data_IF_256270025921
#
_entry.id   IF_256270025921
#
_cell.length_a   1.000
_cell.length_b   1.000
_cell.length_c   1.000
_cell.angle_alpha   90.00
_cell.angle_beta   90.00
_cell.angle_gamma   90.00
#
_symmetry.space_group_name_H-M   'P 1'
#
loop_
_entity.id
_entity.type
_entity.pdbx_description
1 polymer ?
#
# COMPACT_ATOMS: atom_id res chain seq x y z
N UNK A 1 9.02 15.58 -10.77
CA UNK A 1 9.86 14.31 -11.20
C UNK A 1 8.81 13.20 -10.14
N UNK A 2 9.56 12.41 -11.04
CA UNK A 2 9.13 11.02 -10.49
C UNK A 2 10.30 10.29 -10.12
N UNK A 3 10.35 9.41 -8.98
CA UNK A 3 11.84 8.63 -8.58
C UNK A 3 11.59 7.48 -7.67
N UNK A 4 12.48 6.27 -7.79
CA UNK A 4 12.38 5.21 -7.17
C UNK A 4 11.45 4.15 -7.67
N UNK A 5 11.13 3.42 -7.54
CA UNK A 5 10.05 2.16 -7.70
C UNK A 5 9.00 3.01 -8.52
N UNK A 6 8.36 2.59 -9.54
CA UNK A 6 7.14 2.99 -10.28
C UNK A 6 5.58 2.42 -9.22
N UNK A 7 5.07 2.98 -9.27
CA UNK A 7 3.62 2.73 -8.66
C UNK A 7 2.24 3.51 -9.49
N UNK A 8 0.97 2.42 -9.63
CA UNK A 8 0.17 2.92 -10.28
C UNK A 8 -0.38 3.72 -9.67
N UNK A 9 -0.37 5.11 -10.56
CA UNK A 9 -0.79 6.45 -10.17
C UNK A 9 0.08 7.64 -10.39
N UNK A 10 1.47 7.31 -10.40
CA UNK A 10 2.18 8.35 -10.54
C UNK A 10 2.06 9.41 -11.86
N UNK A 11 1.54 8.29 -13.20
CA UNK A 11 1.43 9.33 -14.09
C UNK A 11 -0.03 10.26 -13.82
N UNK A 12 -1.50 9.99 -12.90
CA UNK A 12 -2.05 10.93 -12.35
C UNK A 12 -1.74 12.16 -11.59
N UNK A 13 -0.51 11.62 -10.56
CA UNK A 13 -0.28 12.62 -9.90
C UNK A 13 0.85 13.74 -10.74
N UNK A 14 1.59 13.37 -12.12
CA UNK A 14 1.94 14.30 -13.15
C UNK A 14 1.27 14.67 -13.07
N UNK A 15 0.12 14.33 -13.67
CA UNK A 15 -1.01 15.09 -14.51
C UNK A 15 -1.33 15.96 -13.58
N UNK A 16 -2.18 15.93 -12.35
CA UNK A 16 -2.49 16.83 -11.73
C UNK A 16 -1.37 17.78 -11.15
N UNK A 17 -0.35 17.71 -10.93
CA UNK A 17 0.64 18.52 -10.84
C UNK A 17 0.81 19.57 -11.93
N UNK A 18 1.19 19.28 -13.13
CA UNK A 18 1.04 19.94 -14.28
C UNK A 18 -0.49 20.87 -14.66
N UNK A 19 -1.41 20.42 -14.47
CA UNK A 19 -2.39 20.92 -14.88
C UNK A 19 -2.76 22.15 -13.49
N UNK A 20 -2.81 21.70 -12.52
CA UNK A 20 -2.82 22.74 -11.13
C UNK A 20 -1.58 23.86 -11.60
N UNK A 21 -0.13 23.54 -11.74
CA UNK A 21 0.82 24.72 -12.01
C UNK A 21 -0.15 25.80 -12.94
N UNK A 22 -0.02 24.65 -14.10
CA UNK A 22 -0.22 26.07 -15.52
C UNK A 22 -1.69 26.59 -14.82
N UNK A 23 -3.08 26.48 -14.51
CA UNK A 23 -4.24 27.16 -13.68
C UNK A 23 -3.66 27.87 -12.84
N UNK A 24 -2.59 27.87 -12.05
CA UNK A 24 -2.49 28.79 -10.92
C UNK A 24 -1.30 29.98 -11.75
N UNK A 25 -1.52 29.73 -13.00
CA UNK A 25 -0.17 30.49 -13.84
C UNK A 25 1.14 30.41 -13.98
N UNK A 26 1.36 28.97 -13.08
CA UNK A 26 3.32 28.87 -12.95
C UNK A 26 3.59 27.79 -14.59
N UNK A 27 4.44 27.99 -14.43
CA UNK A 27 5.56 27.07 -15.64
C UNK A 27 6.12 25.91 -14.87
N UNK A 28 5.25 24.94 -15.29
CA UNK A 28 5.58 23.34 -15.19
C UNK A 28 6.67 23.00 -16.15
N UNK A 29 7.52 22.19 -15.03
CA UNK A 29 8.35 21.35 -15.79
C UNK A 29 8.55 19.84 -15.48
N UNK A 30 8.74 18.87 -16.82
CA UNK A 30 8.95 17.61 -15.99
C UNK A 30 10.17 17.47 -16.20
N UNK A 31 10.74 16.19 -15.15
CA UNK A 31 12.31 15.79 -15.02
C UNK A 31 11.77 14.61 -15.16
N UNK A 32 12.40 13.89 -16.65
CA UNK A 32 12.66 12.65 -17.20
C UNK A 32 13.81 11.43 -16.39
N UNK A 33 13.25 10.31 -16.10
CA UNK A 33 13.98 9.85 -15.51
C UNK A 33 14.79 9.85 -14.13
N UNK A 34 14.05 10.48 -13.45
CA UNK A 34 14.18 11.38 -11.64
C UNK A 34 15.30 12.07 -11.68
N UNK A 35 16.03 11.73 -10.45
CA UNK A 35 17.07 12.62 -10.35
C UNK A 35 18.08 12.03 -11.41
N UNK A 36 18.40 11.55 -12.12
CA UNK A 36 19.25 11.37 -13.25
C UNK A 36 19.39 12.08 -14.56
N UNK A 37 17.91 12.54 -14.39
CA UNK A 37 17.47 13.94 -15.47
C UNK A 37 17.32 14.94 -14.95
N UNK A 38 17.42 15.44 -13.76
CA UNK A 38 17.78 16.54 -13.49
C UNK A 38 19.13 17.04 -13.15
N UNK A 39 20.30 15.54 -12.72
CA UNK A 39 22.15 15.97 -12.81
C UNK A 39 21.76 16.12 -14.62
N UNK A 40 22.12 15.78 -15.31
CA UNK A 40 22.18 15.44 -16.86
C UNK A 40 21.27 16.29 -17.74
N UNK A 41 20.60 17.18 -17.05
CA UNK A 41 19.55 18.67 -17.95
C UNK A 41 19.39 18.55 -19.45
N UNK A 42 19.34 19.64 -19.65
CA UNK A 42 18.61 19.76 -21.13
C UNK A 42 17.75 18.89 -21.31
N UNK A 43 17.28 17.77 -22.56
CA UNK A 43 16.01 17.61 -23.29
C UNK A 43 15.07 16.86 -21.80
N UNK A 44 16.35 16.19 -21.18
CA UNK A 44 15.18 15.59 -19.82
C UNK A 44 14.94 16.65 -18.96
N UNK A 45 14.64 17.93 -19.38
CA UNK A 45 13.90 18.82 -18.26
C UNK A 45 13.38 19.50 -19.28
N UNK A 46 12.05 18.93 -18.77
CA UNK A 46 10.94 19.68 -20.41
C UNK A 46 9.89 20.49 -19.90
N UNK A 47 9.52 21.70 -20.04
CA UNK A 47 8.06 22.27 -20.34
C UNK A 47 7.15 22.00 -20.88
N UNK A 48 6.15 21.60 -19.79
CA UNK A 48 4.99 20.72 -20.04
C UNK A 48 3.94 21.38 -20.70
N UNK A 49 3.07 21.51 -21.54
CA UNK A 49 1.82 21.91 -21.69
C UNK A 49 0.31 21.62 -21.40
N UNK A 50 -0.14 22.17 -21.43
CA UNK A 50 -1.92 21.41 -20.95
C UNK A 50 -2.50 19.92 -21.02
N UNK A 51 -1.86 19.91 -22.79
CA UNK A 51 -2.26 18.58 -23.42
C UNK A 51 -1.38 17.35 -23.50
N UNK A 52 -0.15 17.75 -22.78
CA UNK A 52 1.06 16.90 -22.85
C UNK A 52 0.57 15.75 -22.09
N UNK A 53 -0.04 16.02 -20.85
CA UNK A 53 -0.71 15.16 -19.50
C UNK A 53 -2.31 14.51 -20.36
N UNK A 54 -2.30 14.77 -21.26
CA UNK A 54 -3.80 14.03 -21.98
C UNK A 54 -3.47 12.50 -21.38
N UNK A 55 -4.51 11.91 -21.28
CA UNK A 55 -4.75 10.27 -21.03
C UNK A 55 -3.88 9.85 -19.75
N UNK A 56 -3.00 10.34 -19.19
CA UNK A 56 -2.18 9.82 -18.01
C UNK A 56 -3.07 9.66 -16.78
N UNK A 57 -4.49 10.10 -16.72
CA UNK A 57 -5.34 9.25 -15.34
C UNK A 57 -5.66 7.62 -16.00
N UNK A 58 -5.47 7.26 -16.96
CA UNK A 58 -5.61 5.54 -17.16
C UNK A 58 -4.07 5.24 -17.47
N UNK A 59 -2.83 5.66 -17.47
CA UNK A 59 -1.64 5.42 -17.99
C UNK A 59 -1.32 4.18 -16.47
N UNK A 60 -0.35 3.40 -16.97
CA UNK A 60 0.49 2.29 -15.87
C UNK A 60 1.83 3.37 -15.77
N UNK A 61 2.53 3.10 -14.80
CA UNK A 61 3.56 3.38 -14.09
C UNK A 61 3.95 5.07 -14.28
N UNK A 62 5.27 5.62 -14.58
CA UNK A 62 5.34 6.55 -14.80
C UNK A 62 5.44 7.36 -16.34
N UNK A 63 5.34 8.10 -17.07
CA UNK A 63 5.64 8.14 -18.70
C UNK A 63 6.52 9.48 -18.36
N UNK A 64 6.80 9.75 -17.54
CA UNK A 64 8.46 10.56 -16.77
C UNK A 64 9.40 10.03 -16.66
N UNK A 65 9.15 8.71 -16.44
CA UNK A 65 10.06 7.68 -16.41
C UNK A 65 10.64 7.59 -14.98
N UNK A 66 11.82 7.01 -14.20
CA UNK A 66 12.65 6.55 -13.62
C UNK A 66 13.47 6.22 -13.48
N UNK A 67 14.98 6.34 -13.10
CA UNK A 67 16.18 5.55 -12.66
C UNK A 67 16.81 6.00 -11.47
N UNK A 68 17.50 5.33 -11.18
CA UNK A 68 18.69 5.19 -10.15
C UNK A 68 19.74 5.94 -10.40
N UNK A 69 19.67 7.26 -9.77
CA UNK A 69 21.08 8.14 -10.02
C UNK A 69 22.14 8.14 -8.82
N UNK A 70 23.19 7.71 -9.08
CA UNK A 70 24.29 7.19 -8.41
C UNK A 70 25.12 8.61 -7.78
N UNK A 71 24.97 9.17 -9.15
CA UNK A 71 25.72 11.07 -9.12
C UNK A 71 24.97 11.86 -8.19
N UNK A 72 23.90 11.89 -8.20
CA UNK A 72 23.20 12.32 -7.39
C UNK A 72 23.46 12.46 -5.81
N UNK A 73 23.72 10.92 -5.44
CA UNK A 73 24.92 10.58 -4.03
C UNK A 73 25.37 11.74 -3.82
N UNK A 74 26.42 11.71 -4.30
CA UNK A 74 27.19 12.81 -4.19
C UNK A 74 27.08 14.20 -4.68
N UNK A 75 27.85 14.88 -3.97
CA UNK A 75 27.22 16.72 -3.93
C UNK A 75 27.73 17.36 -5.19
N UNK A 76 29.13 16.98 -5.55
CA UNK A 76 29.01 17.27 -7.75
C UNK A 76 28.03 16.98 -8.05
N UNK A 77 27.27 15.75 -8.16
CA UNK A 77 25.79 15.91 -9.19
C UNK A 77 24.60 17.05 -8.22
N UNK A 78 24.10 16.90 -7.04
CA UNK A 78 24.15 17.96 -6.64
C UNK A 78 24.27 19.22 -6.98
N UNK A 79 25.44 19.30 -7.05
CA UNK A 79 25.50 20.90 -7.52
C UNK A 79 25.03 20.99 -9.38
N UNK A 80 25.43 20.06 -9.83
CA UNK A 80 25.00 20.07 -11.07
C UNK A 80 23.18 19.92 -11.67
N UNK A 81 22.88 19.45 -10.92
CA UNK A 81 21.34 19.59 -10.84
C UNK A 81 20.68 20.94 -10.29
N UNK A 82 21.58 21.35 -9.10
CA UNK A 82 20.87 22.47 -8.87
C UNK A 82 20.81 23.76 -10.05
N UNK A 83 22.46 23.38 -10.51
CA UNK A 83 22.89 24.59 -11.88
C UNK A 83 21.55 24.32 -13.05
N UNK A 84 21.33 23.48 -13.50
CA UNK A 84 20.63 23.06 -14.26
C UNK A 84 19.26 23.05 -13.95
N UNK A 85 18.62 23.42 -12.74
CA UNK A 85 17.30 24.10 -12.36
C UNK A 85 17.55 25.47 -12.27
N UNK A 86 18.42 26.34 -12.03
CA UNK A 86 18.38 28.02 -12.24
C UNK A 86 18.92 27.95 -13.49
N UNK A 87 19.21 27.66 -14.59
CA UNK A 87 19.14 28.43 -15.45
C UNK A 87 17.99 27.79 -16.48
N UNK A 88 16.98 27.15 -16.35
CA UNK A 88 16.33 26.71 -16.01
C UNK A 88 14.81 27.58 -15.95
N UNK A 89 15.25 28.11 -14.84
CA UNK A 89 14.20 29.28 -14.05
C UNK A 89 13.41 28.64 -12.87
N UNK A 90 13.80 27.29 -12.02
CA UNK A 90 13.04 26.72 -11.38
C UNK A 90 13.39 26.52 -10.25
N UNK A 91 12.89 26.82 -9.17
CA UNK A 91 13.16 26.86 -7.76
C UNK A 91 12.17 26.06 -7.02
N UNK A 92 11.28 25.50 -7.67
CA UNK A 92 9.75 24.62 -6.85
C UNK A 92 10.45 22.98 -7.94
N UNK A 93 10.47 22.00 -6.71
CA UNK A 93 10.52 20.58 -6.95
C UNK A 93 9.45 19.86 -6.15
N UNK A 94 8.49 19.51 -6.64
CA UNK A 94 7.10 18.46 -6.49
C UNK A 94 8.31 16.64 -6.88
N UNK A 95 8.67 16.25 -5.15
CA UNK A 95 8.92 14.99 -6.16
C UNK A 95 7.93 13.57 -5.12
N UNK A 96 7.61 12.41 -6.46
CA UNK A 96 6.37 11.77 -6.44
C UNK A 96 7.94 10.44 -6.19
N UNK A 97 7.59 9.67 -5.02
CA UNK A 97 7.92 8.69 -5.18
C UNK A 97 8.61 7.82 -3.56
N UNK A 98 9.07 7.09 -3.40
CA UNK A 98 9.46 6.04 -1.69
C UNK A 98 10.11 7.28 -1.07
N UNK A 99 10.19 6.39 -0.04
CA UNK A 99 10.97 7.19 1.08
C UNK A 99 12.26 7.62 1.01
N UNK A 100 12.96 6.32 0.05
CA UNK A 100 14.11 6.96 -0.45
C UNK A 100 14.48 8.32 -1.28
N UNK A 101 13.63 8.45 -1.93
CA UNK A 101 13.66 9.44 -2.79
C UNK A 101 13.06 11.12 -2.46
N UNK A 102 11.97 11.34 -1.20
CA UNK A 102 11.91 11.90 -0.57
C UNK A 102 13.35 12.37 0.37
N UNK A 103 13.64 11.42 0.86
CA UNK A 103 14.65 11.74 2.16
C UNK A 103 15.82 12.23 1.62
N UNK A 104 16.01 12.20 -0.36
CA UNK A 104 17.55 12.48 -1.04
C UNK A 104 16.82 14.61 -1.33
N UNK A 105 15.69 14.45 -1.06
CA UNK A 105 14.87 15.98 -2.01
C UNK A 105 14.95 16.68 -0.43
N UNK A 106 14.99 16.26 0.88
CA UNK A 106 15.02 16.94 2.00
C UNK A 106 16.42 17.65 2.52
N UNK A 107 17.43 16.43 1.59
CA UNK A 107 18.84 16.79 1.51
C UNK A 107 19.17 17.87 0.71
N UNK A 108 18.77 17.43 -0.57
CA UNK A 108 18.90 18.25 -1.22
C UNK A 108 18.53 20.25 -1.18
N UNK A 109 17.62 19.98 -0.48
CA UNK A 109 17.01 21.39 -0.23
C UNK A 109 17.73 22.10 0.71
N UNK A 110 17.79 21.49 2.04
CA UNK A 110 18.83 21.55 2.76
C UNK A 110 20.35 22.26 2.67
N UNK A 111 21.24 21.54 1.32
CA UNK A 111 22.14 21.92 0.87
C UNK A 111 22.13 22.98 -0.08
N UNK A 112 20.77 23.16 -0.51
CA UNK A 112 20.44 24.60 -1.47
C UNK A 112 21.28 25.71 -1.96
N UNK A 113 21.35 26.70 -0.36
CA UNK A 113 21.79 27.30 -0.36
C UNK A 113 23.49 27.20 -0.22
N UNK A 114 24.03 26.49 -0.07
CA UNK A 114 25.24 26.22 0.03
C UNK A 114 25.83 26.01 -1.25
N UNK A 115 25.11 25.28 -1.75
CA UNK A 115 24.81 24.61 -3.47
C UNK A 115 25.14 26.52 -4.47
N UNK A 116 24.07 27.12 -4.06
CA UNK A 116 24.27 28.55 -4.78
C UNK A 116 25.67 29.18 -4.80
N UNK A 117 26.21 29.59 -3.29
CA UNK A 117 27.15 29.89 -2.78
C UNK A 117 28.55 29.12 -3.66
N UNK A 118 28.64 28.18 -3.91
CA UNK A 118 29.47 27.20 -4.94
C UNK A 118 29.41 27.34 -6.43
N UNK A 119 28.04 27.68 -6.79
CA UNK A 119 28.23 27.73 -8.37
C UNK A 119 28.37 29.12 -8.53
N UNK A 120 28.26 29.91 -7.59
CA UNK A 120 28.68 31.92 -7.77
C UNK A 120 30.12 32.03 -7.62
N UNK A 121 30.99 31.28 -6.66
CA UNK A 121 32.41 31.38 -5.99
C UNK A 121 32.79 30.63 -7.33
N UNK A 122 32.71 29.15 -8.11
CA UNK A 122 33.45 28.79 -9.11
C UNK A 122 32.89 29.79 -10.29
N UNK A 123 32.14 30.77 -10.48
CA UNK A 123 32.06 31.29 -11.97
C UNK A 123 31.11 30.76 -12.78
N UNK A 124 30.25 29.76 -12.31
CA UNK A 124 29.27 28.69 -13.39
C UNK A 124 28.14 29.76 -13.08
N UNK A 125 27.98 30.67 -12.67
CA UNK A 125 26.72 31.81 -12.45
C UNK A 125 27.22 32.98 -11.66
N UNK A 126 26.47 33.75 -12.25
CA UNK A 126 26.55 35.17 -11.21
C UNK A 126 25.74 35.69 -10.48
N UNK A 127 25.76 35.91 -9.55
CA UNK A 127 24.93 36.83 -8.26
C UNK A 127 23.35 37.08 -8.74
N UNK A 128 23.75 37.61 -10.25
CA UNK A 128 22.02 38.25 -10.72
C UNK A 128 21.60 37.45 -10.99
N UNK A 129 21.80 36.42 -11.80
CA UNK A 129 21.07 34.93 -11.84
C UNK A 129 20.36 34.54 -10.79
N UNK A 130 21.42 34.05 -9.83
CA UNK A 130 20.82 33.33 -8.49
C UNK A 130 19.86 34.23 -7.41
N UNK A 131 20.04 35.51 -7.91
CA UNK A 131 19.14 36.21 -6.51
C UNK A 131 17.74 35.87 -6.57
N UNK A 132 16.43 35.44 -7.94
CA UNK A 132 15.41 34.94 -7.15
C UNK A 132 15.01 33.14 -6.80
N UNK A 133 16.62 32.71 -6.77
CA UNK A 133 16.57 31.06 -6.52
C UNK A 133 17.23 30.96 -5.63
N UNK A 134 17.14 31.45 -4.80
CA UNK A 134 18.42 31.20 -3.25
C UNK A 134 17.52 30.78 -2.46
N UNK A 135 16.39 29.88 -2.16
CA UNK A 135 15.74 29.16 -1.70
C UNK A 135 15.20 28.09 -2.71
N UNK A 136 15.35 26.64 -2.24
CA UNK A 136 14.60 25.61 -2.72
C UNK A 136 13.37 25.24 -2.29
N UNK A 137 12.25 25.42 -2.72
CA UNK A 137 10.82 24.77 -2.34
C UNK A 137 10.64 23.28 -3.13
N UNK A 138 10.22 22.38 -1.89
CA UNK A 138 10.15 21.16 -2.21
C UNK A 138 8.91 20.34 -1.57
N UNK A 139 8.19 19.91 -2.29
CA UNK A 139 6.88 19.24 -1.61
C UNK A 139 7.27 17.83 -2.28
N UNK A 140 6.87 17.12 -1.35
CA UNK A 140 6.99 15.37 -1.23
C UNK A 140 5.32 14.59 -1.63
N UNK A 141 5.03 13.47 -2.52
CA UNK A 141 4.54 12.92 -2.75
C UNK A 141 4.38 11.48 -2.64
N UNK A 142 4.33 10.90 -1.97
CA UNK A 142 4.58 9.24 -1.80
C UNK A 142 3.47 8.39 -2.76
N UNK A 143 4.19 8.03 -3.72
CA UNK A 143 4.46 6.94 -4.58
C UNK A 143 5.08 5.82 -4.46
N UNK A 144 4.30 5.15 -3.95
CA UNK A 144 4.75 3.39 -2.99
C UNK A 144 3.31 2.16 -3.71
N UNK A 145 4.06 1.62 -3.42
CA UNK A 145 2.61 0.40 -3.81
C UNK A 145 3.15 -0.83 -1.98
N UNK A 146 3.92 -0.35 -1.41
CA UNK A 146 4.05 -1.29 0.15
C UNK A 146 3.64 -0.15 1.21
N UNK A 147 2.76 1.04 0.81
CA UNK A 147 2.20 1.40 2.16
C UNK A 147 2.67 1.41 3.23
N UNK A 148 3.93 1.77 3.30
CA UNK A 148 4.93 1.63 4.52
C UNK A 148 5.73 2.98 5.16
N UNK A 149 4.82 4.25 4.44
CA UNK A 149 4.74 5.53 4.78
C UNK A 149 4.29 5.86 6.21
N UNK A 150 4.55 5.72 7.25
CA UNK A 150 3.94 6.11 8.83
C UNK A 150 2.82 7.07 9.10
N UNK A 151 3.37 8.07 8.18
CA UNK A 151 2.74 9.77 8.21
C UNK A 151 1.36 9.59 7.40
N UNK A 152 0.81 8.93 6.58
CA UNK A 152 -0.13 8.69 5.54
C UNK A 152 -1.12 7.37 5.80
N UNK A 153 -2.13 7.39 5.40
CA UNK A 153 -3.01 5.92 5.76
C UNK A 153 -3.00 5.66 4.48
N UNK A 154 -2.74 6.00 3.18
CA UNK A 154 -2.54 5.48 1.67
C UNK A 154 -1.37 6.00 1.48
N UNK A 155 -0.82 5.21 1.03
CA UNK A 155 0.15 5.83 -0.51
C UNK A 155 0.07 5.43 -1.62
N UNK A 156 0.22 7.17 -2.92
CA UNK A 156 -0.45 6.25 -4.02
C UNK A 156 0.17 4.96 -4.74
N UNK A 157 -0.37 4.32 -5.32
CA UNK A 157 -0.30 2.72 -6.01
C UNK A 157 -0.57 1.22 -4.83
N UNK A 158 -0.72 1.50 -3.98
CA UNK A 158 -1.15 0.81 -2.84
C UNK A 158 -2.35 -0.27 -3.07
N UNK A 159 -3.12 0.53 -3.11
CA UNK A 159 -4.90 -0.24 -3.51
C UNK A 159 -4.83 -0.52 -4.87
N UNK A 160 -3.94 0.05 -5.47
CA UNK A 160 -4.24 -0.41 -7.37
C UNK A 160 -3.08 -2.08 -6.96
N UNK A 161 -1.84 -2.07 -6.36
CA UNK A 161 -1.25 -3.31 -6.42
C UNK A 161 -1.70 -4.54 -5.37
N UNK A 162 -2.75 -3.85 -4.21
CA UNK A 162 -3.69 -4.70 -3.44
C UNK A 162 -4.76 -5.71 -4.68
N UNK A 163 -5.16 -4.71 -5.71
CA UNK A 163 -6.18 -5.15 -6.44
C UNK A 163 -5.38 -6.26 -7.45
N UNK A 164 -4.09 -5.80 -8.36
CA UNK A 164 -3.72 -7.14 -8.53
C UNK A 164 -3.21 -8.42 -8.05
N UNK A 165 -3.04 -8.33 -6.85
CA UNK A 165 -3.26 -9.76 -5.90
C UNK A 165 -4.23 -10.13 -5.59
N UNK A 166 -5.39 -9.41 -5.33
CA UNK A 166 -6.36 -10.26 -5.42
C UNK A 166 -7.03 -10.69 -6.66
N UNK A 167 -6.70 -10.28 -7.66
CA UNK A 167 -7.10 -10.41 -9.12
C UNK A 167 -6.17 -11.78 -9.29
N UNK A 168 -5.01 -11.99 -9.00
CA UNK A 168 -3.93 -13.04 -9.02
C UNK A 168 -4.40 -14.29 -8.15
N UNK A 169 -5.04 -14.31 -7.06
CA UNK A 169 -5.54 -15.13 -5.93
C UNK A 169 -6.74 -14.93 -6.53
N UNK A 170 -7.54 -14.74 -7.04
CA UNK A 170 -8.91 -15.39 -7.44
C UNK A 170 -8.84 -15.68 -8.96
N UNK A 171 -7.55 -15.89 -9.57
CA UNK A 171 -7.69 -16.89 -10.57
C UNK A 171 -6.88 -18.11 -9.78
N UNK A 172 -5.77 -18.01 -9.05
CA UNK A 172 -5.44 -19.46 -8.25
C UNK A 172 -6.15 -20.16 -7.86
N UNK A 173 -7.34 -19.38 -7.33
CA UNK A 173 -8.08 -19.71 -6.34
C UNK A 173 -9.21 -21.06 -7.27
N UNK A 174 -9.90 -20.60 -8.63
CA UNK A 174 -10.46 -21.41 -9.47
C UNK A 174 -9.94 -23.01 -9.77
N UNK A 175 -8.21 -22.96 -9.60
CA UNK A 175 -7.49 -24.40 -10.06
C UNK A 175 -7.41 -24.92 -8.72
N UNK A 176 -6.79 -24.54 -7.43
CA UNK A 176 -6.92 -24.60 -6.19
C UNK A 176 -7.78 -25.59 -5.69
N UNK A 177 -8.76 -25.02 -6.13
CA UNK A 177 -10.42 -25.95 -5.65
C UNK A 177 -10.68 -27.32 -5.95
N UNK A 178 -10.25 -27.07 -8.00
CA UNK A 178 -10.41 -28.21 -8.52
C UNK A 178 -9.56 -29.10 -7.76
N UNK A 179 -8.63 -29.30 -7.85
CA UNK A 179 -7.29 -30.35 -7.02
C UNK A 179 -7.37 -30.16 -5.73
N UNK A 180 -7.89 -29.59 -4.99
CA UNK A 180 -8.01 -29.12 -3.45
C UNK A 180 -6.77 -29.64 -3.20
N UNK A 181 -6.26 -27.95 -3.42
CA UNK A 181 -4.48 -28.13 -3.44
C UNK A 181 -3.93 -26.84 -2.13
N UNK A 182 -2.94 -26.45 -1.69
CA UNK A 182 -2.61 -25.33 -1.12
C UNK A 182 -1.90 -24.75 -2.05
N UNK A 183 -2.13 -23.27 -1.64
CA UNK A 183 -1.25 -22.44 -2.39
C UNK A 183 -0.14 -21.16 -1.46
N UNK A 184 1.09 -21.21 -1.76
CA UNK A 184 1.59 -20.21 -0.91
C UNK A 184 2.34 -18.93 -2.07
N UNK A 185 1.59 -18.08 -1.62
CA UNK A 185 1.79 -16.73 -2.58
C UNK A 185 2.27 -15.71 -1.91
N UNK A 186 3.44 -15.23 -2.99
CA UNK A 186 4.59 -14.22 -2.45
C UNK A 186 4.28 -13.00 -2.96
N UNK A 187 3.58 -11.82 -1.78
CA UNK A 187 3.67 -10.60 -2.47
C UNK A 187 4.88 -9.68 -1.78
N UNK A 188 4.67 -8.91 -2.63
CA UNK A 188 5.60 -7.24 -2.58
C UNK A 188 5.14 -6.68 -1.13
N UNK A 189 6.08 -5.78 -0.88
CA UNK A 189 5.60 -4.99 0.25
C UNK A 189 6.68 -4.64 1.20
N UNK A 190 7.80 -5.12 0.76
CA UNK A 190 9.56 -4.63 1.20
C UNK A 190 9.70 -5.29 2.66
N UNK A 191 9.87 -4.05 3.32
CA UNK A 191 9.41 -4.48 5.15
C UNK A 191 8.32 -4.01 5.73
N UNK A 192 7.13 -3.88 4.56
CA UNK A 192 5.77 -3.96 5.30
C UNK A 192 4.74 -4.65 5.17
N UNK A 193 3.91 -5.38 5.69
CA UNK A 193 3.12 -6.59 5.44
C UNK A 193 1.43 -5.97 5.20
N UNK A 194 1.56 -4.49 4.36
CA UNK A 194 0.17 -4.24 4.12
C UNK A 194 -0.23 -4.92 3.55
N UNK A 195 0.71 -5.11 2.23
CA UNK A 195 -0.63 -6.07 0.84
C UNK A 195 -0.45 -7.54 1.70
N UNK A 196 0.31 -7.84 2.53
CA UNK A 196 0.25 -9.27 2.85
C UNK A 196 -0.84 -9.52 3.81
N UNK A 197 -1.31 -8.51 4.60
CA UNK A 197 -2.46 -8.37 5.47
C UNK A 197 -4.03 -8.07 4.95
N UNK A 198 -3.91 -7.44 3.90
CA UNK A 198 -5.15 -6.99 3.20
C UNK A 198 -5.34 -8.07 2.06
N UNK A 199 -4.48 -8.32 1.41
CA UNK A 199 -4.90 -9.46 -0.08
C UNK A 199 -4.86 -10.73 1.37
N UNK A 200 -4.33 -10.83 2.42
CA UNK A 200 -4.96 -11.74 3.00
C UNK A 200 -6.59 -11.86 3.47
N UNK A 201 -6.92 -10.69 4.09
CA UNK A 201 -8.36 -10.52 4.58
C UNK A 201 -9.57 -10.52 3.00
N UNK A 202 -8.81 -9.76 1.80
CA UNK A 202 -9.62 -9.54 0.64
C UNK A 202 -9.77 -11.11 0.20
N UNK A 203 -8.91 -12.32 0.36
CA UNK A 203 -8.76 -13.44 -0.66
C UNK A 203 -9.01 -14.82 -0.03
N UNK A 204 -9.75 -14.09 1.89
CA UNK A 204 -10.09 -15.42 2.68
C UNK A 204 -8.41 -16.12 3.00
N UNK A 205 -7.51 -15.68 3.04
CA UNK A 205 -6.40 -16.48 3.46
C UNK A 205 -6.49 -17.41 4.51
N UNK A 206 -5.74 -18.63 5.10
CA UNK A 206 -5.83 -19.38 5.79
C UNK A 206 -4.82 -19.27 6.96
N UNK A 207 -3.58 -18.08 6.26
CA UNK A 207 -2.21 -17.86 6.58
C UNK A 207 -1.69 -16.92 6.33
N UNK A 208 -1.53 -15.88 6.96
CA UNK A 208 -0.77 -14.81 6.94
C UNK A 208 0.50 -14.78 7.97
N UNK A 209 2.06 -14.33 6.80
CA UNK A 209 2.84 -14.15 7.25
C UNK A 209 3.33 -12.69 7.06
N UNK A 210 3.71 -11.82 8.42
CA UNK A 210 3.93 -10.11 7.97
C UNK A 210 4.83 -9.62 8.69
N UNK A 211 5.68 -8.88 8.59
CA UNK A 211 7.30 -8.50 9.79
C UNK A 211 6.92 -7.85 11.23
N UNK A 212 5.09 -7.43 11.47
CA UNK A 212 4.94 -6.50 12.10
C UNK A 212 4.36 -7.55 12.93
N UNK A 213 3.95 -8.57 12.98
CA UNK A 213 3.90 -10.07 13.89
C UNK A 213 4.20 -11.10 13.52
N UNK A 214 5.58 -11.24 13.95
CA UNK A 214 6.09 -12.55 13.20
C UNK A 214 5.98 -13.60 14.28
N UNK A 215 5.61 -14.69 13.65
CA UNK A 215 5.47 -15.71 14.56
C UNK A 215 6.33 -16.45 15.31
N UNK A 216 6.66 -17.02 16.74
CA UNK A 216 7.12 -17.78 17.25
C UNK A 216 8.11 -19.07 16.55
N UNK A 217 9.44 -18.43 16.48
CA UNK A 217 10.22 -19.58 16.01
C UNK A 217 10.59 -20.75 16.02
N UNK A 218 10.26 -21.61 15.39
CA UNK A 218 10.17 -22.83 15.96
C UNK A 218 8.88 -23.84 16.01
N UNK A 219 8.14 -22.60 16.02
CA UNK A 219 6.62 -22.76 16.70
C UNK A 219 5.27 -23.02 15.69
N UNK A 220 5.91 -21.38 14.25
CA UNK A 220 4.82 -21.56 13.55
C UNK A 220 4.63 -22.41 12.77
N UNK A 221 5.44 -23.31 12.46
CA UNK A 221 4.92 -24.66 11.36
C UNK A 221 4.03 -25.26 12.15
N UNK A 222 3.69 -25.64 13.37
CA UNK A 222 2.69 -26.19 13.77
C UNK A 222 1.28 -25.40 14.06
N UNK A 223 1.56 -24.24 14.51
CA UNK A 223 0.43 -23.22 14.23
C UNK A 223 0.05 -23.73 12.94
N UNK A 224 0.86 -23.10 11.83
CA UNK A 224 0.16 -23.02 10.44
C UNK A 224 -0.35 -24.74 9.93
N UNK A 225 -0.07 -26.04 10.21
CA UNK A 225 -0.67 -27.27 10.44
C UNK A 225 -1.71 -26.94 10.72
N UNK A 226 -1.60 -26.67 12.73
CA UNK A 226 -3.51 -26.44 13.11
C UNK A 226 -4.56 -26.05 12.12
N UNK A 227 -4.34 -24.61 11.69
CA UNK A 227 -4.85 -23.80 11.22
C UNK A 227 -5.22 -24.22 10.06
N UNK A 228 -4.05 -24.96 9.24
CA UNK A 228 -4.83 -25.84 7.52
C UNK A 228 -5.37 -26.34 7.86
N UNK A 229 -4.61 -27.66 8.45
CA UNK A 229 -5.85 -29.06 9.24
C UNK A 229 -6.87 -28.68 9.37
N UNK A 230 -7.52 -27.88 10.48
CA UNK A 230 -8.60 -27.28 10.87
C UNK A 230 -9.71 -26.74 9.82
N UNK A 231 -9.67 -26.18 8.94
CA UNK A 231 -10.49 -25.67 8.00
C UNK A 231 -10.66 -26.58 6.98
N UNK A 232 -9.49 -27.60 6.44
CA UNK A 232 -10.03 -28.97 5.66
C UNK A 232 -10.50 -29.70 6.09
N UNK A 233 -10.54 -30.04 7.48
CA UNK A 233 -11.53 -30.72 8.39
C UNK A 233 -12.77 -30.17 8.34
N UNK A 234 -13.25 -28.88 8.25
CA UNK A 234 -14.34 -27.95 8.54
C UNK A 234 -15.20 -27.99 6.89
N UNK A 235 -14.03 -28.38 5.88
CA UNK A 235 -14.63 -28.82 4.41
C UNK A 235 -13.77 -27.95 3.67
N UNK A 236 -12.93 -27.14 3.72
CA UNK A 236 -12.67 -26.09 2.73
C UNK A 236 -11.54 -26.80 1.82
N UNK A 237 -11.79 -27.00 0.77
CA UNK A 237 -10.77 -27.47 -0.65
C UNK A 237 -9.33 -27.01 -0.85
N UNK A 238 -9.44 -25.80 -0.61
CA UNK A 238 -8.41 -24.91 -1.10
C UNK A 238 -8.18 -24.54 0.03
N UNK A 239 -6.46 -24.61 0.20
CA UNK A 239 -5.68 -23.66 1.13
C UNK A 239 -4.77 -22.96 0.47
N UNK A 240 -4.97 -21.45 1.06
CA UNK A 240 -4.16 -19.95 0.74
C UNK A 240 -3.23 -19.55 1.97
N UNK A 241 -2.11 -19.70 1.20
CA UNK A 241 -1.15 -18.73 2.73
C UNK A 241 -0.42 -17.77 2.14
N UNK A 242 -0.37 -16.45 2.40
CA UNK A 242 -0.08 -14.57 1.91
C UNK A 242 1.10 -14.87 2.41
N UNK A 243 2.55 -14.88 2.40
CA UNK A 243 3.81 -14.35 2.97
C UNK A 243 3.94 -13.42 1.98
N UNK A 244 4.55 -12.30 2.78
CA UNK A 244 5.15 -10.81 2.20
C UNK A 244 6.78 -11.14 2.38
N UNK A 245 6.96 -10.22 1.28
CA UNK A 245 8.41 -10.36 0.83
C UNK A 245 9.35 -9.85 2.10
N UNK A 246 8.81 -9.54 3.21
CA UNK A 246 10.07 -8.80 4.54
C UNK A 246 9.66 -9.90 5.94
N UNK A 247 8.71 -11.04 5.01
CA UNK A 247 8.36 -11.95 6.24
C UNK A 247 9.59 -12.77 7.38
N UNK A 248 9.16 -12.44 8.50
CA UNK A 248 10.02 -12.94 9.59
C UNK A 248 9.67 -13.56 10.88
N UNK A 249 10.45 -14.59 11.79
CA UNK A 249 10.13 -14.95 13.15
C UNK A 249 10.69 -13.86 14.06
N UNK A 250 9.62 -14.08 15.60
CA UNK A 250 10.55 -13.54 16.72
C UNK A 250 12.06 -13.53 16.92
N UNK A 251 12.57 -13.93 16.30
CA UNK A 251 14.28 -14.00 16.47
C UNK A 251 15.26 -13.00 15.16
N UNK A 252 13.94 -12.98 14.53
CA UNK A 252 14.35 -12.09 13.19
C UNK A 252 15.11 -13.18 11.51
N UNK A 253 14.50 -14.14 12.02
CA UNK A 253 14.95 -15.25 10.76
C UNK A 253 14.13 -15.05 9.91
N UNK A 254 14.08 -14.90 8.44
CA UNK A 254 13.61 -14.67 7.16
C UNK A 254 12.42 -15.75 7.01
N UNK A 255 11.44 -15.82 7.29
CA UNK A 255 10.27 -16.96 6.88
C UNK A 255 9.82 -16.72 5.24
N UNK A 256 10.84 -17.87 4.01
CA UNK A 256 10.65 -18.18 2.75
C UNK A 256 9.31 -18.57 2.37
N UNK A 257 8.82 -18.31 1.23
CA UNK A 257 7.95 -18.93 0.36
C UNK A 257 8.13 -20.49 0.40
N UNK A 258 9.31 -21.18 0.68
CA UNK A 258 10.24 -22.77 0.59
C UNK A 258 9.55 -23.36 1.87
N UNK A 259 10.00 -22.34 2.68
CA UNK A 259 9.93 -22.88 4.14
C UNK A 259 8.42 -23.32 4.40
N UNK A 260 7.52 -22.01 4.51
CA UNK A 260 6.30 -22.69 4.06
C UNK A 260 5.44 -23.71 3.36
N UNK A 261 6.31 -23.32 2.38
CA UNK A 261 5.80 -24.89 1.18
C UNK A 261 6.15 -25.85 1.67
N UNK A 262 7.45 -26.53 2.32
CA UNK A 262 7.67 -27.30 2.94
C UNK A 262 7.32 -27.94 4.18
N UNK A 263 6.65 -27.18 4.82
CA UNK A 263 5.22 -27.53 6.00
C UNK A 263 4.49 -27.61 5.79
N UNK A 264 3.88 -27.08 4.83
CA UNK A 264 2.20 -27.88 4.07
C UNK A 264 2.45 -28.87 3.37
N UNK A 265 3.46 -29.32 2.68
CA UNK A 265 3.78 -30.68 2.00
C UNK A 265 4.15 -31.52 3.20
N UNK A 266 4.69 -31.34 4.25
CA UNK A 266 4.71 -32.31 5.41
C UNK A 266 3.28 -32.96 5.87
N UNK A 267 2.66 -31.60 5.80
CA UNK A 267 1.07 -32.16 6.41
C UNK A 267 0.56 -33.09 5.27
N UNK A 268 0.97 -33.23 4.45
CA UNK A 268 0.72 -34.08 3.10
C UNK A 268 -0.34 -33.88 2.09
N UNK A 269 0.00 -31.66 2.27
CA UNK A 269 -0.59 -31.48 1.07
C UNK A 269 -0.34 -30.88 0.01
N UNK A 270 -0.66 -31.09 -1.19
CA UNK A 270 0.24 -31.06 -2.57
C UNK A 270 0.19 -29.04 -2.91
N UNK A 271 1.14 -28.92 -2.82
CA UNK A 271 1.57 -27.53 -2.44
C UNK A 271 2.78 -27.06 -3.51
N UNK A 272 1.64 -25.70 -4.00
CA UNK A 272 2.55 -24.95 -5.19
C UNK A 272 3.05 -23.59 -4.16
N UNK A 273 4.13 -23.18 -5.34
CA UNK A 273 4.64 -21.63 -4.76
C UNK A 273 4.14 -20.44 -5.82
N UNK A 274 3.54 -19.31 -5.42
CA UNK A 274 3.20 -18.57 -6.63
C UNK A 274 3.95 -17.06 -6.48
N UNK A 275 5.01 -16.57 -6.76
CA UNK A 275 5.39 -15.28 -6.71
C UNK A 275 4.98 -14.50 -7.74
N UNK A 276 3.90 -13.31 -7.34
CA UNK A 276 3.28 -12.85 -8.29
C UNK A 276 4.49 -11.57 -9.20
N UNK A 277 5.39 -11.20 -8.04
CA UNK A 277 6.37 -10.43 -8.98
C UNK A 277 5.72 -9.22 -9.13
N UNK A 278 6.47 -8.88 -10.19
CA UNK A 278 6.55 -7.24 -11.06
C UNK A 278 4.74 -6.85 -11.37
N UNK A 279 4.15 -7.69 -11.56
CA UNK A 279 2.78 -7.58 -11.83
C UNK A 279 1.56 -7.01 -10.57
N UNK A 280 2.25 -7.13 -9.51
CA UNK A 280 1.61 -6.34 -8.50
C UNK A 280 2.28 -4.42 -9.09
N UNK A 281 3.02 -4.02 -9.72
CA UNK A 281 3.57 -2.88 -9.83
C UNK A 281 3.19 -1.88 -11.31
N UNK A 282 2.45 -2.73 -12.04
CA UNK A 282 1.70 -2.98 -13.16
C UNK A 282 0.73 -2.29 -13.27
N UNK A 283 -0.26 -2.53 -14.35
CA UNK A 283 -1.65 -2.20 -14.68
C UNK A 283 -1.87 -0.39 -15.00
N UNK A 284 -3.05 -0.09 -14.84
CA UNK A 284 -3.62 1.06 -14.72
C UNK A 284 -3.79 1.53 -13.28
N UNK A 285 -3.79 2.65 -12.59
CA UNK A 285 -4.13 2.72 -10.96
C UNK A 285 -5.58 2.64 -11.08
N UNK A 286 -6.07 2.10 -9.44
CA UNK A 286 -7.10 1.27 -10.18
C UNK A 286 -8.37 3.00 -9.17
N UNK A 287 -9.39 2.81 -9.26
CA UNK A 287 -9.93 4.25 -9.04
C UNK A 287 -9.88 5.47 -7.72
N UNK A 288 -9.52 4.81 -6.71
CA UNK A 288 -8.80 4.97 -5.48
C UNK A 288 -8.04 5.81 -5.53
N UNK A 289 -6.51 4.99 -6.26
CA UNK A 289 -5.21 5.74 -6.33
C UNK A 289 -5.46 6.73 -7.83
N UNK A 290 -6.14 6.70 -8.62
CA UNK A 290 -6.26 7.60 -9.33
C UNK A 290 -7.38 9.04 -9.06
N UNK A 291 -8.06 8.70 -7.94
CA UNK A 291 -8.54 10.26 -7.02
C UNK A 291 -7.55 10.84 -5.80
N UNK A 292 -6.51 9.46 -5.37
CA UNK A 292 -5.88 9.87 -4.21
C UNK A 292 -4.60 10.54 -4.91
N UNK A 293 -4.38 10.31 -5.72
CA UNK A 293 -3.02 11.07 -6.64
C UNK A 293 -3.59 12.25 -7.32
N UNK A 294 -4.52 12.49 -7.81
CA UNK A 294 -5.17 13.84 -8.43
C UNK A 294 -5.22 14.64 -6.99
N UNK A 295 -6.07 14.52 -6.32
CA UNK A 295 -6.03 15.18 -5.06
C UNK A 295 -5.00 15.82 -4.33
N UNK A 296 -3.91 14.83 -4.53
CA UNK A 296 -2.52 15.07 -3.49
C UNK A 296 -2.27 15.67 -4.64
N UNK A 297 -1.34 15.78 -5.95
CA UNK A 297 -1.47 16.23 -7.25
C UNK A 297 -1.69 17.82 -7.09
N UNK A 298 -2.69 18.47 -6.88
CA UNK A 298 -3.25 19.58 -6.84
C UNK A 298 -2.82 20.33 -5.71
N UNK A 299 -3.15 19.45 -4.57
CA UNK A 299 -2.56 20.26 -3.30
C UNK A 299 -1.47 20.30 -2.99
N UNK A 300 -0.10 19.46 -3.82
CA UNK A 300 1.21 19.80 -3.75
C UNK A 300 1.35 21.25 -4.89
N UNK A 301 0.90 21.74 -5.38
CA UNK A 301 0.56 22.77 -6.34
C UNK A 301 0.45 23.89 -5.45
N UNK A 302 -0.52 23.76 -4.26
CA UNK A 302 -1.09 24.56 -3.87
C UNK A 302 0.13 24.94 -2.32
N UNK A 303 0.77 24.14 -1.86
CA UNK A 303 1.85 23.79 -0.93
C UNK A 303 2.57 24.58 -1.30
N UNK A 304 3.31 24.49 -2.70
CA UNK A 304 4.68 25.03 -3.27
C UNK A 304 4.20 26.66 -3.23
N UNK A 305 3.16 27.15 -3.34
CA UNK A 305 2.41 28.78 -3.71
C UNK A 305 2.66 29.14 -2.41
N UNK A 306 2.35 28.43 -1.53
CA UNK A 306 2.01 29.02 0.34
C UNK A 306 3.21 28.24 0.86
N UNK A 307 4.36 27.84 0.41
CA UNK A 307 5.40 27.74 1.30
C UNK A 307 6.57 28.63 1.57
N UNK A 308 7.01 28.92 2.77
CA UNK A 308 7.83 30.25 2.42
C UNK A 308 9.42 29.39 2.88
N UNK A 309 10.55 30.42 3.21
CA UNK A 309 11.97 29.60 3.53
C UNK A 309 11.60 28.82 4.37
N UNK A 310 11.14 29.41 6.01
CA UNK A 310 10.89 29.07 6.77
C UNK A 310 10.12 28.02 7.31
N UNK A 311 9.02 27.18 6.21
CA UNK A 311 8.35 26.05 6.35
C UNK A 311 8.96 24.97 6.10
N UNK A 312 8.77 23.85 6.93
CA UNK A 312 9.51 22.81 6.51
C UNK A 312 8.87 21.96 5.28
N UNK A 313 9.37 21.13 4.65
CA UNK A 313 9.61 20.93 3.49
C UNK A 313 7.97 19.88 3.54
N UNK A 314 7.00 19.98 3.19
CA UNK A 314 5.67 19.41 3.08
C UNK A 314 5.45 17.72 2.50
N UNK A 315 5.28 17.02 3.03
CA UNK A 315 4.97 15.75 2.33
C UNK A 315 3.53 15.66 2.34
N UNK A 316 2.69 15.64 1.14
CA UNK A 316 1.01 15.32 1.34
C UNK A 316 0.77 14.06 1.63
N UNK A 317 -0.35 13.87 2.42
CA UNK A 317 -0.88 12.83 2.67
C UNK A 317 -2.21 12.93 3.09
N UNK A 318 -2.61 11.60 3.24
CA UNK A 318 -3.81 11.30 3.94
C UNK A 318 -4.22 10.64 5.12
N UNK A 319 -5.70 11.21 5.77
CA UNK A 319 -5.35 10.98 7.19
C UNK A 319 -7.05 11.31 7.47
N UNK A 320 -7.37 10.02 7.67
CA UNK A 320 -9.21 9.93 8.00
C UNK A 320 -9.25 10.12 6.24
N UNK A 321 -9.26 9.91 5.41
CA UNK A 321 -9.63 10.54 4.45
C UNK A 321 -10.07 11.29 3.56
N UNK A 322 -9.27 12.22 4.41
CA UNK A 322 -8.46 14.17 3.89
C UNK A 322 -7.75 14.21 3.46
N UNK A 323 -6.95 15.26 2.27
CA UNK A 323 -5.62 15.32 2.49
C UNK A 323 -5.27 16.45 3.37
N UNK A 324 -4.39 15.69 3.54
CA UNK A 324 -3.06 16.86 4.59
C UNK A 324 -1.71 17.45 4.15
N UNK A 325 -0.89 17.91 4.95
CA UNK A 325 0.40 18.07 5.07
C UNK A 325 1.07 17.90 5.63
N UNK A 326 1.63 17.15 6.09
CA UNK A 326 2.94 16.07 7.37
C UNK A 326 4.49 17.32 6.84
N UNK A 327 5.27 17.92 7.64
CA UNK A 327 6.38 17.92 7.92
C UNK A 327 7.60 16.31 7.32
N UNK A 328 8.10 16.28 6.12
CA UNK A 328 8.58 15.04 5.26
C UNK A 328 9.50 14.84 6.68
N UNK A 329 10.57 15.69 7.09
CA UNK A 329 11.81 15.44 7.79
C UNK A 329 11.12 13.98 8.87
N UNK A 330 9.46 14.72 9.43
CA UNK A 330 9.15 14.17 10.72
C UNK A 330 8.58 12.91 10.05
N UNK A 331 7.83 12.73 9.13
CA UNK A 331 7.38 11.38 8.24
C UNK A 331 8.93 10.28 7.85
N UNK A 332 9.78 10.74 7.03
CA UNK A 332 10.97 9.45 6.98
C UNK A 332 11.46 9.34 8.43
N UNK A 333 11.48 10.17 9.20
CA UNK A 333 11.71 9.77 10.65
C UNK A 333 11.33 8.63 11.63
N UNK A 334 9.71 8.78 11.17
CA UNK A 334 8.73 8.21 11.99
C UNK A 334 8.60 6.97 10.56
N UNK A 335 8.78 6.69 9.73
CA UNK A 335 8.59 5.66 8.68
C UNK A 335 10.72 4.37 9.12
N UNK A 336 11.70 5.62 8.97
CA UNK A 336 13.14 4.75 9.72
C UNK A 336 12.44 4.18 11.02
N UNK A 337 11.67 4.68 12.15
CA UNK A 337 11.63 4.24 13.48
C UNK A 337 10.89 2.50 13.29
N UNK A 338 9.94 2.64 12.56
CA UNK A 338 9.50 1.42 12.11
C UNK A 338 10.58 -0.14 11.93
N UNK A 339 11.84 0.48 10.98
CA UNK A 339 12.77 -0.56 11.11
C UNK A 339 13.90 -0.73 12.44
N UNK A 340 13.73 0.62 12.96
CA UNK A 340 14.65 0.29 14.38
C UNK A 340 13.89 -0.58 15.58
N UNK A 341 12.24 -0.22 15.20
CA UNK A 341 11.38 -0.96 15.89
C UNK A 341 11.42 -2.42 15.56
N UNK A 342 11.69 -3.12 14.61
CA UNK A 342 11.85 -4.55 14.11
C UNK A 342 12.92 -5.20 14.36
N UNK A 343 13.82 -4.22 14.40
CA UNK A 343 15.46 -4.79 14.66
C UNK A 343 15.83 -4.81 16.67
N UNK A 344 15.11 -4.20 17.20
CA UNK A 344 15.03 -4.44 18.66
C UNK A 344 13.63 -5.40 19.22
N UNK A 345 13.01 -5.75 18.25
CA UNK A 345 12.15 -7.21 18.12
C UNK A 345 10.46 -6.31 19.57
N UNK A 346 10.46 -5.07 18.71
CA UNK A 346 9.14 -4.18 19.22
C UNK A 346 8.10 -4.19 18.56
N UNK A 347 7.76 -5.45 18.35
CA UNK A 347 6.75 -5.33 17.28
C UNK A 347 5.28 -4.53 17.39
N UNK A 348 5.22 -4.49 18.62
CA UNK A 348 4.28 -3.97 18.92
C UNK A 348 3.99 -2.45 18.60
N UNK A 349 5.50 -1.73 18.82
CA UNK A 349 5.56 -0.41 18.32
C UNK A 349 5.83 -0.27 16.65
N UNK A 350 6.22 -1.07 16.27
CA UNK A 350 6.00 -1.48 15.05
C UNK A 350 4.97 -1.49 14.09
N UNK A 351 3.85 -1.84 14.57
CA UNK A 351 2.20 -2.28 14.64
C UNK A 351 1.64 -1.07 14.68
N UNK A 352 1.96 -0.11 15.44
CA UNK A 352 1.27 1.00 16.20
C UNK A 352 2.01 2.31 14.88
N UNK A 353 3.11 2.11 14.17
CA UNK A 353 3.44 2.89 13.63
C UNK A 353 2.88 2.66 12.34
N UNK A 354 2.18 1.74 11.48
CA UNK A 354 2.15 1.53 10.65
C UNK A 354 0.32 2.26 10.27
N UNK A 355 -0.70 2.34 9.11
CA UNK A 355 -1.29 3.21 9.12
C UNK A 355 -2.55 3.04 9.80
N UNK A 356 -3.81 4.00 9.92
CA UNK A 356 -4.64 4.26 10.79
C UNK A 356 -5.71 3.09 11.55
N UNK A 357 -5.53 2.05 10.44
CA UNK A 357 -6.82 0.81 10.48
C UNK A 357 -5.76 -0.45 10.01
N UNK A 358 -4.36 -0.21 10.43
CA UNK A 358 -3.49 -1.73 10.31
C UNK A 358 -3.61 -2.65 11.29
N UNK A 359 -3.53 -2.73 12.62
CA UNK A 359 -3.73 -2.90 13.99
C UNK A 359 -5.06 -3.48 13.68
N UNK A 360 -6.21 -3.19 13.57
CA UNK A 360 -7.46 -3.08 13.70
C UNK A 360 -7.36 -4.11 12.35
N UNK A 361 -7.50 -4.01 11.36
CA UNK A 361 -7.41 -5.05 10.16
C UNK A 361 -6.84 -6.21 10.42
N UNK A 362 -5.22 -6.46 11.05
CA UNK A 362 -5.00 -7.65 12.14
C UNK A 362 -5.64 -8.01 12.66
N UNK A 363 -6.26 -7.54 13.29
CA UNK A 363 -7.08 -8.14 14.82
C UNK A 363 -8.39 -8.90 14.22
N UNK A 364 -9.09 -7.99 12.84
CA UNK A 364 -10.33 -9.23 12.05
C UNK A 364 -9.82 -10.02 11.73
N UNK A 365 -8.31 -10.08 10.75
CA UNK A 365 -7.95 -11.35 10.47
C UNK A 365 -7.99 -12.11 11.05
N UNK A 366 -7.52 -11.87 12.32
CA UNK A 366 -7.77 -13.15 13.44
C UNK A 366 -8.63 -13.64 13.85
N UNK A 367 -9.75 -12.91 13.93
CA UNK A 367 -11.03 -12.90 14.11
C UNK A 367 -11.88 -13.97 13.03
N UNK A 368 -10.97 -14.07 12.03
CA UNK A 368 -11.98 -14.35 10.92
C UNK A 368 -11.63 -15.61 10.37
N UNK A 369 -10.14 -15.78 10.57
CA UNK A 369 -9.09 -16.84 10.03
C UNK A 369 -8.67 -17.67 11.00
N UNK A 370 -8.20 -17.37 11.93
CA UNK A 370 -7.74 -17.96 13.10
C UNK A 370 -8.02 -18.60 14.37
N UNK A 371 -9.00 -17.49 14.42
CA UNK A 371 -9.89 -17.67 15.98
C UNK A 371 -10.93 -19.07 16.02
N UNK A 372 -10.89 -19.51 14.98
CA UNK A 372 -12.49 -20.55 14.38
C UNK A 372 -11.45 -21.99 15.44
N UNK A 373 -10.96 -22.08 16.35
CA UNK A 373 -10.60 -23.16 17.55
C UNK A 373 -11.41 -22.96 18.91
N UNK A 374 -12.11 -22.27 18.80
CA UNK A 374 -12.81 -22.17 20.05
C UNK A 374 -12.04 -21.69 21.29
N UNK A 375 -10.76 -21.23 20.98
CA UNK A 375 -9.99 -20.38 21.87
C UNK A 375 -10.33 -19.33 22.37
N UNK A 376 -11.64 -18.62 21.48
CA UNK A 376 -12.14 -17.05 21.99
C UNK A 376 -13.74 -17.21 22.05
N UNK A 377 -14.13 -18.63 22.61
CA UNK A 377 -15.61 -18.38 22.69
C UNK A 377 -15.94 -17.73 24.10
N UNK A 378 -17.24 -17.11 24.44
CA UNK A 378 -17.67 -16.33 25.14
C UNK A 378 -19.01 -17.22 26.05
N UNK A 379 -18.64 -17.02 27.38
CA UNK A 379 -19.69 -17.75 28.56
C UNK A 379 -20.65 -18.25 27.59
N UNK A 380 -21.50 -19.30 28.05
CA UNK A 380 -22.93 -19.67 27.15
C UNK A 380 -24.00 -18.23 27.20
N UNK A 381 -24.07 -18.09 28.85
CA UNK A 381 -25.19 -16.90 28.94
C UNK A 381 -24.82 -16.13 28.25
N UNK A 382 -23.68 -15.30 27.38
CA UNK A 382 -23.59 -14.31 26.66
C UNK A 382 -23.54 -14.45 25.31
N UNK A 383 -23.59 -15.64 24.77
CA UNK A 383 -24.19 -16.04 23.22
C UNK A 383 -25.06 -15.77 22.61
N UNK A 384 -24.89 -15.00 21.69
CA UNK A 384 -26.10 -14.12 20.90
C UNK A 384 -26.99 -15.18 19.85
N UNK A 385 -27.84 -15.12 19.26
CA UNK A 385 -28.84 -15.02 18.56
C UNK A 385 -29.12 -14.26 17.43
N UNK A 386 -27.75 -14.05 16.49
CA UNK A 386 -28.12 -13.07 15.33
C UNK A 386 -28.72 -13.19 14.27
N UNK A 387 -29.71 -12.23 14.08
CA UNK A 387 -30.06 -12.48 12.07
C UNK A 387 -29.43 -11.10 11.64
N UNK A 388 -28.89 -11.59 10.33
CA UNK A 388 -28.76 -10.63 9.24
C UNK A 388 -29.39 -10.86 8.23
N UNK A 389 -30.05 -9.77 7.33
CA UNK A 389 -30.90 -9.40 6.27
C UNK A 389 -30.02 -8.73 5.28
N UNK A 390 -30.40 -8.76 4.29
CA UNK A 390 -30.22 -8.16 3.05
C UNK A 390 -31.28 -7.05 3.05
N UNK A 391 -31.16 -5.74 2.49
CA UNK A 391 -32.20 -4.66 2.22
C UNK A 391 -31.95 -4.20 0.66
N UNK A 392 -32.56 -3.66 -0.26
CA UNK A 392 -32.41 -2.88 -1.25
C UNK A 392 -32.03 -3.65 -2.50
N UNK A 393 -30.93 -2.96 -3.34
CA UNK A 393 -30.09 -3.39 -4.56
C UNK A 393 -29.20 -4.48 -4.01
N UNK A 394 -28.73 -5.19 -5.02
CA UNK A 394 -27.74 -6.25 -5.02
C UNK A 394 -26.42 -5.28 -4.88
N UNK A 395 -25.38 -5.17 -3.96
CA UNK A 395 -23.89 -4.81 -4.44
C UNK A 395 -22.79 -5.75 -3.79
N UNK A 396 -21.49 -5.61 -4.29
CA UNK A 396 -20.96 -6.76 -4.21
C UNK A 396 -19.91 -6.92 -3.12
N UNK A 397 -20.25 -6.23 -2.23
CA UNK A 397 -19.50 -6.70 -0.76
C UNK A 397 -20.91 -7.27 0.44
N UNK A 398 -21.74 -7.41 -0.11
CA UNK A 398 -22.99 -8.44 0.74
C UNK A 398 -22.38 -9.76 0.65
N UNK A 399 -21.89 -10.70 0.45
CA UNK A 399 -21.49 -11.63 0.52
C UNK A 399 -20.21 -11.88 1.65
N UNK A 400 -19.61 -10.70 1.58
CA UNK A 400 -17.87 -10.49 1.90
C UNK A 400 -18.36 -10.25 3.37
N UNK A 401 -19.22 -9.21 3.71
CA UNK A 401 -19.58 -8.93 5.05
C UNK A 401 -20.22 -10.00 5.82
N UNK A 402 -21.53 -10.45 5.39
CA UNK A 402 -22.15 -11.81 5.80
C UNK A 402 -21.45 -12.45 6.26
N UNK A 403 -20.26 -13.16 5.10
CA UNK A 403 -19.03 -14.18 5.86
C UNK A 403 -18.27 -13.29 7.02
N UNK A 404 -17.91 -12.29 6.95
CA UNK A 404 -17.08 -11.99 8.26
C UNK A 404 -17.67 -11.83 9.12
N UNK A 405 -19.46 -11.37 9.18
CA UNK A 405 -20.31 -11.89 10.34
C UNK A 405 -19.93 -12.82 10.66
N UNK A 406 -20.80 -14.21 9.94
CA UNK A 406 -20.74 -15.32 10.34
C UNK A 406 -19.72 -16.23 10.82
N UNK A 407 -18.43 -15.84 10.17
CA UNK A 407 -16.77 -16.34 10.96
C UNK A 407 -16.34 -15.36 12.44
N UNK A 408 -16.78 -14.35 12.62
CA UNK A 408 -16.76 -13.37 13.66
C UNK A 408 -17.70 -14.27 14.93
N UNK A 409 -19.09 -14.23 14.69
CA UNK A 409 -20.09 -15.03 15.14
C UNK A 409 -19.65 -16.29 15.71
N UNK A 410 -18.82 -17.47 14.87
CA UNK A 410 -18.49 -18.49 14.86
C UNK A 410 -17.55 -18.60 16.14
N UNK A 411 -16.34 -17.63 15.80
CA UNK A 411 -15.32 -17.29 16.82
C UNK A 411 -15.69 -16.88 18.09
N UNK A 412 -17.04 -16.60 18.19
CA UNK A 412 -17.38 -16.17 19.74
C UNK A 412 -18.40 -16.86 20.39
N UNK A 413 -18.64 -17.89 19.24
CA UNK A 413 -20.09 -19.31 20.17
C UNK A 413 -20.95 -18.09 19.64
N UNK A 414 -21.08 -17.05 19.25
CA UNK A 414 -22.84 -16.73 18.76
C UNK A 414 -23.41 -17.73 17.23
N UNK A 415 -24.42 -17.53 17.21
CA UNK A 415 -25.20 -18.03 16.08
C UNK A 415 -25.68 -17.31 15.21
N UNK A 416 -25.57 -17.28 13.90
CA UNK A 416 -25.78 -16.39 12.93
C UNK A 416 -26.85 -17.21 12.08
N UNK A 417 -28.02 -16.56 11.71
CA UNK A 417 -29.04 -16.89 10.96
C UNK A 417 -29.32 -16.02 9.26
N UNK A 418 -29.20 -16.32 9.11
CA UNK A 418 -29.61 -15.43 7.28
C UNK A 418 -30.85 -15.47 7.05
N UNK A 419 -31.51 -14.37 7.22
CA UNK A 419 -32.80 -13.74 6.62
C UNK A 419 -33.25 -13.94 4.93
N UNK A 420 -33.35 -15.03 4.41
CA UNK A 420 -33.68 -14.88 3.15
C UNK A 420 -34.58 -13.81 2.48
N UNK A 421 -34.17 -14.22 1.38
CA UNK A 421 -34.77 -12.95 0.40
C UNK A 421 -35.09 -11.30 1.15
N UNK A 422 -34.85 -10.78 1.96
CA UNK A 422 -35.11 -10.04 2.75
C UNK A 422 -36.32 -10.16 3.94
N UNK A 423 -36.87 -8.68 4.14
CA UNK A 423 -38.19 -9.04 5.04
C UNK A 423 -39.44 -9.66 4.15
N UNK A 424 -39.77 -9.35 3.05
CA UNK A 424 -40.90 -9.65 2.19
C UNK A 424 -40.40 -11.66 2.32
N UNK A 425 -39.24 -12.33 2.28
CA UNK A 425 -38.94 -13.69 2.63
C UNK A 425 -39.25 -13.98 3.77
N UNK A 426 -38.74 -13.19 4.92
CA UNK A 426 -38.99 -13.21 6.21
C UNK A 426 -40.55 -13.56 6.60
N UNK A 427 -41.47 -12.24 5.99
CA UNK A 427 -42.62 -12.31 6.34
C UNK A 427 -43.84 -13.38 5.25
N UNK A 428 -43.28 -13.48 4.19
CA UNK A 428 -44.33 -14.42 3.55
C UNK A 428 -43.96 -16.09 3.73
N UNK A 429 -42.16 -16.32 3.99
CA UNK A 429 -41.73 -17.93 4.27
C UNK A 429 -41.24 -17.84 5.30
N UNK A 430 -41.39 -17.34 6.13
CA UNK A 430 -40.59 -17.11 7.66
C UNK A 430 -39.06 -17.87 7.55
N UNK A 431 -38.12 -17.83 6.38
CA UNK A 431 -37.43 -18.63 5.88
C UNK A 431 -35.78 -18.19 6.66
N UNK A 432 -35.34 -18.79 7.88
CA UNK A 432 -34.35 -18.49 8.49
C UNK A 432 -33.17 -19.60 8.01
N UNK A 433 -31.95 -19.75 8.38
CA UNK A 433 -31.04 -20.80 8.07
C UNK A 433 -29.73 -20.08 9.18
N UNK A 434 -29.54 -21.11 9.79
CA UNK A 434 -28.15 -20.77 10.27
C UNK A 434 -26.89 -21.01 9.10
N UNK A 435 -26.04 -19.81 9.60
CA UNK A 435 -24.98 -20.05 8.65
C UNK A 435 -23.79 -20.71 9.53
N UNK A 436 -23.34 -22.14 8.86
CA UNK A 436 -22.31 -22.23 9.19
C UNK A 436 -21.06 -22.03 8.28
N UNK A 437 -19.70 -22.33 9.34
CA UNK A 437 -18.41 -21.87 8.75
C UNK A 437 -18.17 -22.58 6.63
N UNK A 438 -18.72 -23.84 6.84
CA UNK A 438 -18.82 -23.97 5.36
C UNK A 438 -19.37 -23.34 4.19
N UNK A 439 -21.21 -22.58 5.05
CA UNK A 439 -21.79 -22.10 4.17
C UNK A 439 -21.51 -20.87 3.71
N UNK A 440 -20.24 -19.82 4.13
CA UNK A 440 -20.12 -19.02 3.98
C UNK A 440 -18.68 -18.90 2.94
N UNK A 441 -18.07 -19.95 2.81
CA UNK A 441 -16.96 -20.40 2.34
C UNK A 441 -16.85 -19.81 0.92
N UNK A 442 -15.72 -18.85 0.39
CA UNK A 442 -16.07 -18.21 -0.86
C UNK A 442 -16.79 -17.66 -0.75
N UNK A 443 -17.33 -16.56 0.24
CA UNK A 443 -18.04 -15.90 -0.03
C UNK A 443 -17.24 -14.25 -0.30
N UNK A 444 -15.88 -14.06 -0.09
CA UNK A 444 -15.36 -12.74 -0.16
C UNK A 444 -14.98 -12.63 -0.87
N UNK A 445 -14.73 -13.07 -2.23
CA UNK A 445 -14.75 -12.27 -3.32
C UNK A 445 -16.33 -12.69 -4.46
N UNK A 446 -17.07 -13.37 -3.47
CA UNK A 446 -18.45 -13.33 -4.36
C UNK A 446 -19.61 -12.28 -4.26
N UNK A 447 -19.39 -12.01 -5.81
CA UNK A 447 -20.49 -10.39 -5.88
C UNK A 447 -22.31 -10.87 -6.11
N UNK A 448 -22.95 -10.41 -5.04
CA UNK A 448 -24.66 -10.29 -5.47
C UNK A 448 -24.84 -11.18 -4.14
N UNK A 449 -25.98 -11.81 -4.51
CA UNK A 449 -26.85 -11.93 -3.22
C UNK A 449 -26.62 -13.91 -2.58
N UNK A 450 -26.51 -14.29 -1.39
CA UNK A 450 -25.88 -15.28 -0.66
C UNK A 450 -26.71 -16.12 0.41
N UNK A 451 -27.80 -15.32 0.67
CA UNK A 451 -28.73 -14.96 1.90
C UNK A 451 -30.46 -15.00 1.17
#
# INVERSE_FOLDING_TARGET
MTSGGDAPGMNPAVRAVVRAGIYYGCDVFAVYEGYTGLVEGGDLLKKMGWEDVRSYLSEGGTNIGTARCKEFRQREGRLTAAYNMVINGIDALIVCGGDGSLTGADLFRSEWPSLIEELVSSGKLTTKEVEPYKNLTIVGLVGSIDNDMSSTDATIGAFSSLERISEMVDYIDATAKSHSRAFVVEVMGRHCGWLGLMSGLSTGADFIFIPERPPKAGKWQDDLKKVCSRHRNKGKRKTTVIVAEGAIDDELNPITSEDVKKVLVDLGLDTRITTLGHVQRGGTAVAYDRMLATLQGVEAVRAVLETTPDTPSPMIGILENKIVRQPLVEAVKLTKSVADAIESKNFNKAMNLRDSSFEEAYNQYLATSIHDDESQLLPEGERLNIGIVHVGASSSGLNAATRAAALYCISKGHKLYGIQNGFSGLIELGNLKELNWLDVEGWHNKGGWGV
#
